data_IF_720834386431
#
_entry.id   IF_720834386431
#
_cell.length_a   1.000
_cell.length_b   1.000
_cell.length_c   1.000
_cell.angle_alpha   90.00
_cell.angle_beta   90.00
_cell.angle_gamma   90.00
#
_symmetry.space_group_name_H-M   'P 1'
#
loop_
_entity.id
_entity.type
_entity.pdbx_description
1 polymer ?
#
# COMPACT_ATOMS: atom_id res chain seq x y z
N UNK A 1 -3.83 -18.11 -2.05
CA UNK A 1 -3.95 -16.99 -0.75
C UNK A 1 -4.69 -17.66 0.37
N UNK A 2 -4.18 -17.59 1.41
CA UNK A 2 -4.84 -18.15 2.37
C UNK A 2 -5.08 -17.27 3.39
N UNK A 3 -6.45 -17.63 4.02
CA UNK A 3 -7.48 -16.53 4.86
C UNK A 3 -7.25 -16.50 6.15
N UNK A 4 -7.52 -15.43 6.63
CA UNK A 4 -7.36 -14.98 7.96
C UNK A 4 -8.52 -14.51 8.70
N UNK A 5 -9.03 -14.66 9.61
CA UNK A 5 -10.59 -14.30 10.29
C UNK A 5 -10.10 -13.73 11.42
N UNK A 6 -10.87 -12.37 12.21
CA UNK A 6 -10.76 -11.27 13.03
C UNK A 6 -10.66 -12.23 14.06
N UNK A 7 -11.60 -13.08 14.32
CA UNK A 7 -12.07 -13.96 15.88
C UNK A 7 -10.49 -14.95 15.86
N UNK A 8 -9.75 -14.78 14.69
CA UNK A 8 -8.19 -16.13 15.18
C UNK A 8 -7.14 -15.18 15.39
N UNK A 9 -7.31 -13.65 14.76
CA UNK A 9 -6.27 -13.22 15.00
C UNK A 9 -6.50 -12.13 17.07
N UNK A 10 -7.52 -11.85 16.92
CA UNK A 10 -7.94 -11.71 18.72
C UNK A 10 -7.80 -12.27 19.31
N UNK A 11 -8.43 -13.89 19.03
CA UNK A 11 -7.53 -14.95 20.32
C UNK A 11 -5.59 -15.03 20.26
N UNK A 12 -5.21 -14.81 19.38
CA UNK A 12 -4.15 -15.15 19.27
C UNK A 12 -3.28 -13.61 19.98
N UNK A 13 -3.86 -12.53 19.85
CA UNK A 13 -3.40 -11.47 20.90
C UNK A 13 -3.81 -11.77 22.33
N UNK A 14 -4.73 -12.37 22.55
CA UNK A 14 -5.16 -12.46 23.78
C UNK A 14 -4.37 -13.81 24.71
N UNK A 15 -4.17 -14.87 23.60
CA UNK A 15 -2.90 -15.64 24.27
C UNK A 15 -1.33 -15.08 23.89
N UNK A 16 -1.52 -13.73 23.96
CA UNK A 16 0.05 -12.55 23.80
C UNK A 16 0.69 -13.61 23.08
N UNK A 17 0.57 -13.94 21.64
CA UNK A 17 1.24 -14.95 20.96
C UNK A 17 1.48 -13.86 20.06
N UNK A 18 0.75 -12.92 19.80
CA UNK A 18 1.34 -11.67 18.48
C UNK A 18 0.96 -10.01 19.99
N UNK A 19 1.83 -9.34 19.42
CA UNK A 19 2.22 -8.39 20.11
C UNK A 19 1.30 -7.18 18.95
N UNK A 20 -0.16 -6.77 19.66
CA UNK A 20 -0.58 -6.01 18.90
C UNK A 20 0.20 -4.25 19.25
N UNK A 21 1.13 -3.94 19.78
CA UNK A 21 1.68 -2.54 19.74
C UNK A 21 2.69 -2.75 18.58
N UNK A 22 3.20 -3.81 17.94
CA UNK A 22 3.98 -3.74 16.59
C UNK A 22 2.91 -3.74 15.00
N UNK A 23 3.56 -3.44 14.52
CA UNK A 23 3.16 -3.97 12.79
C UNK A 23 2.80 -4.97 12.81
N UNK A 24 1.63 -5.48 12.42
CA UNK A 24 1.41 -6.63 11.90
C UNK A 24 1.73 -7.65 10.86
N UNK A 25 2.86 -7.79 10.64
CA UNK A 25 3.14 -8.48 8.75
C UNK A 25 2.82 -9.62 8.70
N UNK A 26 3.22 -10.25 7.22
CA UNK A 26 3.44 -11.63 6.94
C UNK A 26 4.29 -12.46 7.89
N UNK A 27 5.38 -12.14 8.27
CA UNK A 27 7.05 -12.29 8.87
C UNK A 27 6.03 -12.88 10.53
N UNK A 28 5.67 -11.73 10.99
CA UNK A 28 4.90 -11.66 12.57
C UNK A 28 4.39 -13.16 12.83
N UNK A 29 2.85 -12.79 11.43
CA UNK A 29 2.02 -14.07 11.28
C UNK A 29 2.34 -15.19 11.08
N UNK A 30 3.55 -15.49 10.25
CA UNK A 30 4.20 -17.24 10.17
C UNK A 30 5.04 -17.05 11.85
N UNK A 31 5.70 -16.39 12.50
CA UNK A 31 6.32 -16.10 13.60
C UNK A 31 5.41 -16.75 14.76
N UNK A 32 4.15 -16.02 14.87
CA UNK A 32 3.53 -16.85 15.71
C UNK A 32 2.63 -17.93 15.63
N UNK A 33 3.05 -18.47 14.14
CA UNK A 33 2.25 -19.35 13.75
C UNK A 33 0.61 -19.02 14.14
N UNK A 34 0.17 -18.22 13.82
CA UNK A 34 -1.30 -17.94 13.58
C UNK A 34 -1.27 -18.42 12.11
N UNK A 35 -0.60 -18.36 10.85
CA UNK A 35 -0.94 -18.90 9.92
C UNK A 35 0.36 -20.18 9.47
N UNK A 36 0.09 -21.40 8.76
CA UNK A 36 0.66 -22.16 8.13
C UNK A 36 0.72 -22.09 6.96
N UNK A 37 1.95 -22.21 5.94
CA UNK A 37 2.17 -22.26 4.83
C UNK A 37 1.77 -21.32 3.72
N UNK A 38 2.20 -20.03 4.31
CA UNK A 38 1.69 -18.74 3.46
C UNK A 38 2.46 -19.06 2.15
N UNK A 39 1.64 -19.01 0.87
CA UNK A 39 2.35 -19.47 -0.05
C UNK A 39 1.66 -18.20 -1.09
N UNK A 40 0.30 -18.02 -1.76
CA UNK A 40 0.24 -16.67 -2.63
C UNK A 40 0.29 -15.19 -2.02
N UNK A 41 0.12 -15.39 -0.40
CA UNK A 41 -0.10 -13.81 0.55
C UNK A 41 -1.00 -14.52 1.38
N UNK A 42 -2.08 -13.49 2.41
CA UNK A 42 -2.89 -13.62 3.16
C UNK A 42 -3.85 -12.64 2.67
N UNK A 43 -4.80 -13.35 2.97
CA UNK A 43 -6.64 -12.51 2.42
C UNK A 43 -7.22 -12.61 3.63
N UNK A 44 -7.41 -11.21 4.39
CA UNK A 44 -8.12 -10.77 5.75
C UNK A 44 -10.04 -10.70 5.30
N UNK A 45 -10.40 -11.46 6.11
CA UNK A 45 -11.82 -11.54 6.46
C UNK A 45 -12.54 -11.14 7.27
N UNK A 46 -13.72 -10.70 7.59
CA UNK A 46 -14.19 -9.94 9.14
C UNK A 46 -14.92 -10.83 9.89
N UNK A 47 -14.89 -12.35 9.62
CA UNK A 47 -15.31 -13.14 10.14
C UNK A 47 -15.44 -13.12 11.89
N UNK A 48 -16.15 -12.57 12.56
CA UNK A 48 -16.11 -12.05 14.31
C UNK A 48 -15.79 -11.08 14.36
N UNK A 49 -16.30 -9.94 13.47
CA UNK A 49 -15.93 -8.16 13.58
C UNK A 49 -16.90 -8.15 14.83
N UNK A 50 -17.46 -8.58 15.83
CA UNK A 50 -18.43 -8.13 16.60
C UNK A 50 -17.15 -8.38 18.09
N UNK A 51 -16.60 -9.45 18.21
CA UNK A 51 -15.75 -10.12 18.96
C UNK A 51 -13.89 -9.27 18.71
N UNK A 52 -14.16 -9.12 18.23
CA UNK A 52 -12.80 -7.96 17.71
C UNK A 52 -12.76 -6.45 18.38
N UNK A 53 -11.61 -6.49 19.57
CA UNK A 53 -11.49 -4.93 20.14
C UNK A 53 -10.09 -4.41 20.36
N UNK A 54 -9.18 -5.00 19.82
CA UNK A 54 -7.75 -4.32 19.94
C UNK A 54 -6.97 -3.94 18.64
N UNK A 55 -6.94 -2.36 19.49
CA UNK A 55 -6.63 -1.98 17.91
C UNK A 55 -5.09 -2.37 17.50
N UNK A 56 -5.41 -2.56 16.26
CA UNK A 56 -3.92 -3.10 15.45
C UNK A 56 -3.52 -2.68 14.07
N UNK A 57 -2.45 -2.72 14.12
CA UNK A 57 -1.82 -2.25 12.36
C UNK A 57 -1.64 -3.59 11.62
N UNK A 58 -1.86 -4.03 10.87
CA UNK A 58 -1.78 -4.98 10.23
C UNK A 58 -1.29 -4.58 8.67
N UNK A 59 -0.71 -5.20 8.07
CA UNK A 59 -0.26 -5.35 7.11
C UNK A 59 -0.26 -6.48 6.44
N UNK A 60 -1.26 -6.61 5.15
CA UNK A 60 -1.54 -8.00 4.44
C UNK A 60 -1.23 -7.79 3.19
N UNK A 61 -2.29 -8.92 2.52
CA UNK A 61 -2.00 -8.67 0.68
C UNK A 61 -3.12 -8.05 0.27
N UNK A 62 -4.00 -8.94 0.81
CA UNK A 62 -5.90 -8.31 0.27
C UNK A 62 -6.71 -8.60 1.82
N UNK A 63 -7.65 -7.76 1.84
CA UNK A 63 -8.10 -7.38 2.90
C UNK A 63 -10.17 -7.46 2.37
N UNK A 64 -11.05 -7.69 2.77
CA UNK A 64 -12.59 -7.69 2.93
C UNK A 64 -12.67 -5.98 3.46
N UNK A 65 -13.99 -5.51 2.75
CA UNK A 65 -14.25 -4.24 3.33
C UNK A 65 -15.38 -5.08 5.00
N UNK A 66 -15.69 -5.35 5.31
CA UNK A 66 -16.05 -5.69 6.60
C UNK A 66 -14.74 -5.92 7.65
N UNK A 67 -13.42 -6.10 6.53
CA UNK A 67 -12.36 -6.56 7.74
C UNK A 67 -11.78 -5.19 8.15
N UNK A 68 -11.70 -4.11 6.90
CA UNK A 68 -11.08 -3.01 7.10
C UNK A 68 -12.31 -2.28 8.53
N UNK A 69 -13.56 -1.84 7.74
CA UNK A 69 -14.21 -1.42 8.48
C UNK A 69 -14.45 -2.13 10.07
N UNK A 70 -13.99 -3.16 10.75
CA UNK A 70 -13.83 -3.71 11.83
C UNK A 70 -12.79 -2.93 12.37
N UNK A 71 -12.12 -3.34 12.08
CA UNK A 71 -10.35 -3.07 12.60
C UNK A 71 -10.69 -1.13 12.52
N UNK A 72 -10.89 -0.74 11.30
CA UNK A 72 -10.81 0.89 11.81
C UNK A 72 -11.74 1.28 12.80
N UNK A 73 -13.00 0.93 13.06
CA UNK A 73 -13.79 0.96 14.37
C UNK A 73 -13.18 0.97 15.21
N UNK A 74 -12.44 0.38 15.63
CA UNK A 74 -11.65 -0.07 16.77
C UNK A 74 -10.35 0.85 17.10
N UNK A 75 -10.24 1.74 16.25
CA UNK A 75 -8.84 2.64 15.41
C UNK A 75 -7.56 1.71 15.30
N UNK A 76 -8.00 1.08 14.54
CA UNK A 76 -6.42 -0.03 14.25
C UNK A 76 -6.08 1.17 12.50
N UNK A 77 -5.21 0.45 12.27
CA UNK A 77 -4.89 0.44 10.50
C UNK A 77 -4.56 -0.72 9.59
N UNK A 78 -5.07 -1.38 8.53
CA UNK A 78 -5.26 -1.48 7.24
C UNK A 78 -4.49 -1.31 6.52
N UNK A 79 -2.94 -1.84 6.03
CA UNK A 79 -2.46 -1.54 5.10
C UNK A 79 -2.38 -2.86 4.04
N UNK A 80 -3.10 -2.76 2.60
CA UNK A 80 -2.75 -3.80 1.79
C UNK A 80 -1.55 -3.60 0.97
N UNK A 81 -0.51 -4.64 0.64
CA UNK A 81 0.74 -4.55 0.66
C UNK A 81 0.71 -5.93 -1.27
N UNK A 82 1.61 -5.65 -2.06
CA UNK A 82 1.79 -6.38 -3.28
C UNK A 82 2.61 -7.26 -2.77
N UNK A 83 2.41 -8.78 -3.00
CA UNK A 83 3.29 -10.10 -2.60
C UNK A 83 3.36 -10.81 -3.75
N UNK A 84 4.78 -11.24 -3.87
CA UNK A 84 4.34 -12.65 -4.94
C UNK A 84 4.94 -14.17 -4.12
N UNK A 85 4.93 -15.23 -4.39
CA UNK A 85 5.33 -16.54 -3.56
C UNK A 85 6.91 -16.46 -3.48
N UNK A 86 7.58 -15.97 -4.20
CA UNK A 86 9.26 -16.06 -3.87
C UNK A 86 9.17 -14.77 -2.91
N UNK A 87 8.81 -13.74 -3.19
CA UNK A 87 8.84 -12.50 -1.97
C UNK A 87 8.52 -12.62 -0.47
N UNK A 88 7.57 -13.52 -0.65
CA UNK A 88 7.14 -14.26 0.71
C UNK A 88 8.09 -15.27 1.62
N UNK A 89 8.40 -15.96 0.91
CA UNK A 89 9.68 -16.75 1.22
C UNK A 89 10.90 -15.82 1.60
N UNK A 90 11.35 -15.05 0.61
CA UNK A 90 12.69 -14.53 1.25
C UNK A 90 12.15 -13.10 2.38
N UNK A 91 11.01 -13.52 2.49
CA UNK A 91 10.52 -12.31 4.11
C UNK A 91 10.65 -13.16 5.39
N UNK A 92 10.52 -14.77 4.91
CA UNK A 92 10.07 -15.44 5.91
C UNK A 92 11.65 -15.98 6.22
N UNK A 93 12.82 -15.78 5.84
CA UNK A 93 14.23 -16.16 5.39
C UNK A 93 14.86 -14.71 6.18
N UNK A 94 13.69 -13.51 6.16
CA UNK A 94 14.31 -12.17 6.60
C UNK A 94 15.49 -11.81 5.58
N UNK A 95 15.59 -11.89 4.34
CA UNK A 95 16.30 -11.13 3.45
C UNK A 95 15.87 -10.25 2.54
N UNK A 96 14.20 -10.03 2.98
CA UNK A 96 13.64 -8.94 2.59
C UNK A 96 13.17 -8.28 3.65
N UNK A 97 12.66 -7.18 3.46
CA UNK A 97 12.12 -6.00 4.69
C UNK A 97 10.76 -6.89 4.42
N UNK A 98 9.36 -6.92 5.24
CA UNK A 98 8.89 -7.05 5.66
C UNK A 98 7.00 -6.19 4.93
N UNK A 99 7.90 -5.17 5.21
CA UNK A 99 7.48 -3.49 4.79
C UNK A 99 8.27 -2.41 3.92
N UNK A 100 7.84 -2.11 3.43
CA UNK A 100 9.01 -0.66 2.87
C UNK A 100 7.25 0.11 2.98
N UNK A 101 8.46 1.20 3.96
CA UNK A 101 7.31 2.13 3.62
C UNK A 101 7.90 3.00 2.37
N UNK A 102 6.46 4.11 2.35
CA UNK A 102 6.90 4.52 1.07
C UNK A 102 8.03 5.05 0.63
N UNK A 103 8.81 5.14 -0.12
CA UNK A 103 10.21 5.57 -0.42
C UNK A 103 11.21 5.31 0.65
N UNK A 104 11.44 4.39 1.02
CA UNK A 104 12.78 4.39 1.66
C UNK A 104 13.71 5.30 0.54
N UNK A 105 14.78 5.98 0.97
CA UNK A 105 15.88 6.22 0.35
C UNK A 105 16.46 5.15 0.59
N UNK A 106 17.22 5.04 -1.17
CA UNK A 106 18.08 3.33 -1.46
C UNK A 106 19.58 3.42 -0.35
N UNK A 107 19.65 4.82 0.56
CA UNK A 107 20.77 4.87 1.52
C UNK A 107 20.35 4.62 2.71
N UNK A 108 18.92 4.43 3.38
CA UNK A 108 18.61 4.03 4.67
C UNK A 108 17.88 2.49 4.82
N UNK A 109 17.80 1.93 3.37
CA UNK A 109 17.39 0.32 3.41
C UNK A 109 19.08 -0.48 4.34
N UNK A 110 18.39 -0.94 5.26
CA UNK A 110 19.12 -1.97 6.00
C UNK A 110 19.84 -3.11 5.07
N UNK A 111 20.84 -4.03 5.52
CA UNK A 111 21.36 -4.63 4.21
C UNK A 111 20.21 -5.65 3.92
N UNK A 112 19.21 -5.66 3.09
CA UNK A 112 18.26 -7.11 2.56
C UNK A 112 18.80 -7.20 1.80
N UNK A 113 19.38 -8.25 1.24
CA UNK A 113 19.96 -9.08 -0.33
C UNK A 113 18.75 -8.58 -1.54
N UNK A 114 17.77 -8.10 -0.92
CA UNK A 114 16.55 -8.22 -1.89
C UNK A 114 15.17 -7.15 -1.97
N UNK A 115 14.89 -6.59 -2.54
CA UNK A 115 13.76 -5.93 -2.44
C UNK A 115 12.41 -6.18 -2.78
N UNK A 116 11.02 -5.62 -2.42
CA UNK A 116 10.03 -5.95 -2.35
C UNK A 116 9.40 -5.69 -4.23
N UNK A 117 8.74 -6.82 -4.24
CA UNK A 117 8.16 -6.32 -6.15
C UNK A 117 7.19 -5.10 -5.91
N UNK A 118 6.81 -4.87 -7.04
CA UNK A 118 5.97 -3.93 -7.10
C UNK A 118 4.87 -4.59 -8.04
N UNK A 119 4.13 -4.32 -8.28
CA UNK A 119 2.48 -4.98 -8.84
C UNK A 119 2.64 -4.85 -10.52
N UNK A 120 2.55 -5.57 -11.62
CA UNK A 120 3.00 -5.05 -12.73
C UNK A 120 1.56 -5.50 -13.52
N UNK A 121 0.85 -6.46 -13.34
CA UNK A 121 -0.63 -6.83 -13.73
C UNK A 121 -1.47 -5.03 -13.35
N UNK A 122 -2.18 -4.84 -14.90
CA UNK A 122 -3.56 -3.88 -14.50
C UNK A 122 -4.28 -3.67 -13.19
N UNK A 123 -4.63 -5.44 -13.33
CA UNK A 123 -5.77 -5.43 -12.07
C UNK A 123 -5.32 -5.20 -10.53
N UNK A 124 -3.76 -5.64 -10.59
CA UNK A 124 -3.40 -5.49 -9.34
C UNK A 124 -2.87 -4.50 -8.97
N UNK A 125 -2.41 -3.13 -10.09
CA UNK A 125 -1.95 -2.22 -9.69
C UNK A 125 -3.25 -0.88 -9.22
N UNK A 126 -4.23 -1.08 -10.02
CA UNK A 126 -5.63 -0.62 -10.01
C UNK A 126 -6.20 -1.24 -8.08
N UNK A 127 -5.78 -2.48 -7.86
CA UNK A 127 -6.59 -2.63 -7.09
C UNK A 127 -5.58 -2.46 -5.50
N UNK A 128 -4.61 -2.19 -5.81
CA UNK A 128 -3.67 -1.27 -4.85
C UNK A 128 -3.51 0.31 -5.16
N UNK A 129 -4.01 0.91 -6.05
CA UNK A 129 -4.80 2.48 -6.13
C UNK A 129 -5.86 2.55 -5.60
N UNK A 130 -6.78 1.77 -5.03
CA UNK A 130 -8.08 1.71 -4.81
C UNK A 130 -7.87 2.72 -2.99
N UNK A 131 -8.56 3.10 -2.64
CA UNK A 131 -8.64 3.93 -1.14
C UNK A 131 -9.32 2.92 -0.62
N UNK A 132 -10.42 2.22 -1.44
CA UNK A 132 -11.58 1.20 -0.62
C UNK A 132 -10.53 -0.05 0.24
N UNK A 133 -9.74 -0.26 -0.74
CA UNK A 133 -8.83 -1.13 -0.01
C UNK A 133 -7.89 -1.33 0.45
N UNK A 134 -7.74 0.02 1.17
CA UNK A 134 -6.16 0.63 1.67
C UNK A 134 -4.95 0.23 1.45
N UNK A 135 -5.21 0.27 0.13
CA UNK A 135 -3.61 -0.16 -0.96
C UNK A 135 -2.54 0.94 -0.43
N UNK A 136 -1.07 0.59 -0.59
CA UNK A 136 0.04 1.33 -0.23
C UNK A 136 0.12 2.34 -1.93
N UNK A 137 -0.52 1.88 -2.48
CA UNK A 137 -0.37 2.92 -3.86
C UNK A 137 -1.27 4.10 -4.12
N UNK A 138 -2.20 4.47 -2.93
CA UNK A 138 -3.00 5.35 -2.64
C UNK A 138 -2.70 6.78 -3.25
N UNK A 139 -1.95 7.08 -2.49
CA UNK A 139 -1.25 8.19 -2.63
C UNK A 139 -1.02 8.78 -4.14
N UNK A 140 -0.68 8.11 -5.08
CA UNK A 140 -0.55 8.28 -6.22
C UNK A 140 -1.74 8.14 -7.19
N UNK A 141 -2.77 8.36 -6.43
CA UNK A 141 -3.94 9.05 -7.17
C UNK A 141 -4.19 10.19 -6.50
N UNK A 142 -4.49 11.33 -7.36
CA UNK A 142 -5.11 12.37 -7.18
C UNK A 142 -6.55 12.86 -6.80
N UNK A 143 -7.09 13.62 -5.88
CA UNK A 143 -7.96 13.09 -5.44
C UNK A 143 -9.33 13.55 -6.30
N UNK A 144 -10.04 12.81 -6.12
CA UNK A 144 -11.35 12.64 -7.03
C UNK A 144 -11.20 12.16 -8.55
N UNK A 145 -9.61 11.33 -8.55
CA UNK A 145 -9.42 10.09 -9.72
C UNK A 145 -9.91 9.20 -9.18
N UNK A 146 -10.45 8.81 -10.41
CA UNK A 146 -10.98 6.33 -10.06
C UNK A 146 -9.56 5.89 -9.89
N UNK A 147 -9.44 4.39 -9.44
CA UNK A 147 -8.10 4.10 -8.91
C UNK A 147 -8.21 2.92 -10.54
N UNK A 148 -8.76 2.82 -11.46
CA UNK A 148 -8.76 2.68 -12.58
C UNK A 148 -7.57 3.44 -13.66
N UNK A 149 -6.69 2.54 -14.21
CA UNK A 149 -5.56 3.08 -15.00
C UNK A 149 -6.55 3.47 -16.52
N UNK A 150 -7.43 2.82 -16.83
CA UNK A 150 -8.13 3.47 -17.80
C UNK A 150 -9.09 3.76 -18.22
N UNK A 151 -9.91 3.95 -17.46
CA UNK A 151 -11.75 4.78 -17.01
C UNK A 151 -11.00 5.39 -16.01
N UNK A 152 -12.11 6.39 -16.36
CA UNK A 152 -11.95 7.63 -15.66
C UNK A 152 -13.49 7.85 -15.44
N UNK A 153 -13.84 8.99 -14.18
CA UNK A 153 -15.21 9.26 -13.37
C UNK A 153 -15.65 10.17 -14.68
N UNK A 154 -16.76 10.20 -14.90
CA UNK A 154 -17.62 11.03 -16.07
C UNK A 154 -17.77 12.01 -15.19
N UNK A 155 -17.34 13.20 -16.05
CA UNK A 155 -17.32 14.60 -15.32
C UNK A 155 -16.43 15.19 -15.25
N UNK A 156 -14.80 14.40 -15.14
CA UNK A 156 -13.83 14.55 -14.85
C UNK A 156 -12.82 13.88 -15.79
N UNK A 157 -13.30 14.13 -16.97
CA UNK A 157 -12.45 14.21 -18.46
C UNK A 157 -11.73 15.90 -18.09
N UNK A 158 -10.42 16.05 -18.25
CA UNK A 158 -9.77 17.17 -18.90
C UNK A 158 -10.41 17.03 -19.86
N UNK A 159 -11.19 18.52 -20.24
CA UNK A 159 -11.51 18.69 -21.75
C UNK A 159 -10.10 19.12 -22.05
N UNK A 160 -9.96 18.17 -23.32
CA UNK A 160 -8.65 18.44 -24.48
C UNK A 160 -9.51 19.17 -25.10
N UNK A 161 -9.66 20.73 -24.51
CA UNK A 161 -9.36 22.17 -25.48
C UNK A 161 -8.60 21.87 -25.86
N UNK A 162 -8.44 21.99 -27.32
CA UNK A 162 -7.56 22.59 -28.49
C UNK A 162 -6.77 23.50 -27.80
N UNK A 163 -5.38 23.41 -27.68
CA UNK A 163 -4.45 24.67 -27.31
C UNK A 163 -4.84 25.43 -28.89
N UNK A 164 -5.34 26.40 -28.34
CA UNK A 164 -5.50 27.95 -28.75
C UNK A 164 -4.00 28.00 -29.02
N UNK A 165 -3.83 28.07 -30.38
CA UNK A 165 -2.17 28.77 -30.83
C UNK A 165 -2.47 30.62 -30.54
N UNK A 166 -2.63 30.87 -29.42
CA UNK A 166 -2.67 31.95 -29.19
C UNK A 166 -0.97 32.68 -29.29
N UNK A 167 -1.08 32.85 -30.82
CA UNK A 167 0.12 34.00 -31.32
C UNK A 167 -0.24 35.38 -30.60
N UNK A 168 0.17 36.06 -29.36
CA UNK A 168 0.42 37.28 -29.12
C UNK A 168 1.69 37.47 -28.85
N UNK A 169 2.62 38.59 -29.78
CA UNK A 169 3.43 39.65 -29.52
C UNK A 169 3.26 40.24 -28.35
N UNK A 170 4.43 40.24 -27.50
CA UNK A 170 4.53 41.19 -26.38
C UNK A 170 5.97 41.01 -26.55
N UNK A 171 7.32 42.29 -26.80
CA UNK A 171 8.40 42.72 -26.61
C UNK A 171 9.26 42.32 -25.41
N UNK A 172 10.37 41.73 -25.79
CA UNK A 172 11.15 41.38 -24.67
C UNK A 172 12.06 42.88 -24.62
N UNK A 173 12.10 43.47 -23.89
CA UNK A 173 13.31 44.82 -24.26
C UNK A 173 14.71 44.52 -23.15
N UNK A 174 15.70 44.56 -23.89
CA UNK A 174 16.74 44.37 -23.90
C UNK A 174 17.28 44.59 -22.27
N UNK A 175 18.30 44.41 -21.46
CA UNK A 175 19.05 44.76 -20.43
C UNK A 175 19.90 44.25 -20.64
N UNK A 176 20.97 44.87 -21.12
CA UNK A 176 22.72 45.05 -21.08
C UNK A 176 23.03 44.52 -19.62
N UNK A 177 24.02 43.57 -19.13
CA UNK A 177 25.03 44.00 -18.32
C UNK A 177 26.11 42.65 -18.49
N UNK A 178 27.47 43.25 -19.16
CA UNK A 178 28.32 42.97 -19.21
C UNK A 178 29.00 41.97 -17.27
N UNK A 179 29.32 41.02 -17.27
CA UNK A 179 30.35 41.36 -16.56
C UNK A 179 31.24 40.25 -16.74
N UNK A 180 32.35 40.07 -17.47
CA UNK A 180 33.58 38.64 -17.46
C UNK A 180 34.13 39.23 -16.20
N UNK A 181 34.82 38.43 -15.53
CA UNK A 181 35.75 38.32 -15.02
C UNK A 181 36.23 36.57 -15.11
N UNK A 182 37.33 35.67 -15.71
CA UNK A 182 37.93 34.68 -15.40
C UNK A 182 37.25 33.21 -15.80
#
# INVERSE_FOLDING_TARGET
>A
MSVLNLDRLQSWIDQHRLDPSKPITLKELAESRCLHGIKDGVKLLGGGADAFRTPINIIVSRASASAIEAIEARGGSVTSRFYTRPSIRRILLSQTPAFTGQALDPASAEPFAFRLPDPTSRKDIEYYRDPAHRGYLTHLVSEGEGPSLFFKVPGKGKDRGKGKVDAASGKAVAKKSENRIW
#
